data_IF_840198681027
#
_entry.id   IF_840198681027
#
_cell.length_a   1.000
_cell.length_b   1.000
_cell.length_c   1.000
_cell.angle_alpha   90.00
_cell.angle_beta   90.00
_cell.angle_gamma   90.00
#
_symmetry.space_group_name_H-M   'P 1'
#
loop_
_entity.id
_entity.type
_entity.pdbx_description
1 polymer ?
#
# COMPACT_ATOMS: atom_id res chain seq x y z
N UNK A 1 2.11 37.81 -5.79
CA UNK A 1 2.80 37.75 -4.45
C UNK A 1 2.09 36.88 -3.34
N UNK A 2 2.30 36.02 -3.16
CA UNK A 2 1.66 34.93 -2.37
C UNK A 2 1.49 36.13 -0.92
N UNK A 3 0.13 35.80 -0.26
CA UNK A 3 0.44 37.00 1.14
C UNK A 3 1.46 35.99 2.24
N UNK A 4 1.38 37.06 2.95
CA UNK A 4 3.04 36.61 3.98
C UNK A 4 2.48 35.34 4.99
N UNK A 5 1.09 34.67 5.16
CA UNK A 5 0.66 34.05 6.12
C UNK A 5 0.40 32.93 5.35
N UNK A 6 0.87 32.53 4.00
CA UNK A 6 1.07 30.82 3.72
C UNK A 6 2.21 30.06 4.07
N UNK A 7 1.71 28.81 4.16
CA UNK A 7 2.89 28.01 4.69
C UNK A 7 2.54 26.92 3.73
N UNK A 8 3.52 26.53 3.10
CA UNK A 8 3.27 25.76 1.78
C UNK A 8 4.23 24.25 2.29
N UNK A 9 3.23 23.43 1.88
CA UNK A 9 3.94 21.54 2.48
C UNK A 9 3.89 21.24 0.99
N UNK A 10 5.34 20.70 0.69
CA UNK A 10 5.60 19.88 -0.75
C UNK A 10 5.67 18.61 -0.30
N UNK A 11 5.50 17.27 -0.74
CA UNK A 11 5.82 16.12 -1.08
C UNK A 11 6.29 15.28 -2.32
N UNK A 12 7.37 15.13 -2.28
CA UNK A 12 7.68 14.19 -3.31
C UNK A 12 8.65 12.82 -3.23
N UNK A 13 8.81 12.07 -4.03
CA UNK A 13 9.38 10.52 -4.00
C UNK A 13 10.61 10.99 -4.32
N UNK A 14 11.44 10.41 -3.65
CA UNK A 14 13.53 10.65 -3.44
C UNK A 14 13.79 10.85 -4.50
N UNK A 15 13.03 9.66 -5.88
CA UNK A 15 13.99 10.04 -7.06
C UNK A 15 13.64 11.44 -7.85
N UNK A 16 12.71 12.17 -7.25
CA UNK A 16 12.65 13.85 -7.84
C UNK A 16 13.76 14.79 -6.60
N UNK A 17 14.12 14.05 -5.84
CA UNK A 17 14.92 14.86 -4.60
C UNK A 17 15.62 15.56 -5.13
N UNK A 18 16.53 16.92 -5.43
CA UNK A 18 17.29 17.66 -6.00
C UNK A 18 17.21 18.64 -7.66
N UNK A 19 15.68 18.04 -7.81
CA UNK A 19 15.31 18.31 -9.00
C UNK A 19 14.88 19.61 -9.28
N UNK A 20 14.63 20.50 -8.28
CA UNK A 20 13.69 21.55 -7.81
C UNK A 20 15.08 22.50 -7.14
N UNK A 21 15.37 23.65 -7.83
CA UNK A 21 16.14 24.38 -6.60
C UNK A 21 15.06 25.75 -6.12
N UNK A 22 14.71 25.04 -4.98
CA UNK A 22 13.95 25.78 -3.99
C UNK A 22 14.58 26.27 -3.25
N UNK A 23 14.50 27.52 -2.89
CA UNK A 23 15.33 28.50 -1.47
C UNK A 23 14.56 28.85 -0.43
N UNK A 24 15.26 28.31 0.50
CA UNK A 24 14.43 28.24 2.22
C UNK A 24 13.17 27.56 2.17
N UNK A 25 13.57 26.44 1.83
CA UNK A 25 12.48 25.33 2.42
C UNK A 25 13.70 24.26 3.73
N UNK A 26 12.69 23.55 4.32
CA UNK A 26 12.98 23.01 5.36
C UNK A 26 12.70 21.25 4.59
N UNK A 27 13.54 20.73 4.40
CA UNK A 27 13.67 19.35 4.06
C UNK A 27 13.32 18.29 5.23
N UNK A 28 12.53 17.58 4.76
CA UNK A 28 12.49 16.30 5.70
C UNK A 28 12.09 15.07 4.78
N UNK A 29 13.52 14.26 5.38
CA UNK A 29 13.58 12.94 4.78
C UNK A 29 12.40 12.37 5.32
N UNK A 30 11.05 11.19 5.07
CA UNK A 30 10.52 10.57 6.17
C UNK A 30 10.98 8.92 5.65
N UNK A 31 11.53 8.47 6.39
CA UNK A 31 11.43 6.57 6.15
C UNK A 31 10.87 6.44 7.72
N UNK A 32 9.82 5.60 7.21
CA UNK A 32 9.01 4.45 8.27
C UNK A 32 10.23 3.82 9.30
N UNK A 33 9.93 3.91 10.51
CA UNK A 33 11.17 3.26 11.53
C UNK A 33 10.59 2.14 11.69
N UNK A 34 11.12 1.11 12.42
CA UNK A 34 10.17 -0.36 12.94
C UNK A 34 9.36 0.02 13.85
N UNK A 35 9.41 1.13 14.55
CA UNK A 35 8.35 1.06 15.55
C UNK A 35 7.01 1.78 14.67
N UNK A 36 7.13 2.82 14.09
CA UNK A 36 6.23 3.27 12.93
C UNK A 36 5.58 1.89 12.56
N UNK A 37 6.22 1.05 11.81
CA UNK A 37 5.53 -0.38 11.36
C UNK A 37 4.56 -1.21 12.64
N UNK A 38 5.22 -1.08 13.65
CA UNK A 38 5.06 -1.92 14.73
C UNK A 38 3.61 -1.65 15.23
N UNK A 39 3.48 0.55 15.40
CA UNK A 39 2.63 0.87 15.81
C UNK A 39 1.56 0.81 14.64
N UNK A 40 1.62 1.19 13.56
CA UNK A 40 0.76 0.44 12.37
C UNK A 40 -0.32 -0.48 12.53
N UNK A 41 1.17 -1.94 12.39
CA UNK A 41 0.20 -3.20 12.33
C UNK A 41 -0.52 -3.86 13.26
N UNK A 42 -0.38 -2.98 14.43
CA UNK A 42 -1.05 -3.37 15.77
C UNK A 42 -2.31 -2.77 15.65
N UNK A 43 -2.30 -1.91 15.04
CA UNK A 43 -3.82 -1.11 15.22
C UNK A 43 -4.50 -1.47 14.10
N UNK A 44 -3.49 -2.14 13.22
CA UNK A 44 -4.66 -2.79 12.07
C UNK A 44 -5.01 -4.18 11.80
N UNK A 45 -4.36 -5.34 13.39
CA UNK A 45 -4.48 -6.08 13.72
C UNK A 45 -5.91 -6.19 14.62
N UNK A 46 -5.77 -5.17 15.14
CA UNK A 46 -6.96 -5.22 16.30
C UNK A 46 -8.30 -4.95 15.55
N UNK A 47 -8.14 -3.31 14.52
CA UNK A 47 -9.15 -3.29 13.99
C UNK A 47 -9.81 -4.54 12.37
N UNK A 48 -8.78 -5.55 12.52
CA UNK A 48 -9.39 -6.69 11.82
C UNK A 48 -9.88 -7.60 12.29
N UNK A 49 -9.30 -8.16 13.92
CA UNK A 49 -9.49 -9.10 14.71
C UNK A 49 -11.09 -8.87 15.06
N UNK A 50 -11.83 -7.52 15.16
CA UNK A 50 -13.17 -7.05 15.44
C UNK A 50 -14.24 -7.95 14.66
N UNK A 51 -13.62 -8.28 13.38
CA UNK A 51 -14.36 -8.86 12.42
C UNK A 51 -14.02 -10.11 11.89
N UNK A 52 -12.88 -10.59 12.66
CA UNK A 52 -12.59 -11.94 11.82
C UNK A 52 -11.54 -12.70 13.15
N UNK A 53 -12.13 -13.91 13.41
CA UNK A 53 -12.49 -14.75 14.90
C UNK A 53 -11.03 -15.30 14.55
N UNK A 54 -10.74 -15.99 13.27
CA UNK A 54 -9.44 -16.76 13.17
C UNK A 54 -8.35 -15.66 13.54
N UNK A 55 -8.35 -14.16 13.14
CA UNK A 55 -7.14 -13.42 13.62
C UNK A 55 -7.00 -12.99 15.03
N UNK A 56 -8.65 -13.13 15.33
CA UNK A 56 -8.55 -12.98 17.02
C UNK A 56 -8.11 -14.17 17.82
N UNK A 57 -7.53 -14.91 17.14
CA UNK A 57 -7.27 -16.44 18.40
C UNK A 57 -5.69 -16.34 17.68
N UNK A 58 -4.86 -15.38 16.61
CA UNK A 58 -3.51 -15.55 17.04
C UNK A 58 -3.09 -14.47 18.06
N UNK A 59 -1.67 -14.11 18.14
CA UNK A 59 -1.05 -13.40 18.71
C UNK A 59 -0.79 -12.49 18.32
N UNK A 60 -1.57 -11.15 18.87
CA UNK A 60 -0.73 -9.43 17.71
C UNK A 60 0.81 -9.57 17.44
N UNK A 61 1.94 -10.17 18.71
CA UNK A 61 2.81 -9.64 18.68
C UNK A 61 3.64 -11.00 17.00
N UNK A 62 2.45 -12.37 17.10
CA UNK A 62 3.36 -13.46 16.46
C UNK A 62 3.47 -12.86 14.69
N UNK A 63 2.29 -12.50 14.49
CA UNK A 63 1.67 -11.64 13.15
C UNK A 63 2.42 -10.20 12.81
N UNK A 64 2.47 -9.14 13.45
CA UNK A 64 3.73 -8.23 13.36
C UNK A 64 5.37 -8.73 13.59
N UNK A 65 5.91 -9.50 14.32
CA UNK A 65 7.07 -10.31 13.75
C UNK A 65 7.43 -10.74 12.66
N UNK A 66 6.42 -11.49 12.00
CA UNK A 66 6.50 -12.33 10.29
C UNK A 66 6.09 -11.07 9.38
N UNK A 67 5.21 -9.72 9.46
CA UNK A 67 4.94 -8.74 9.06
C UNK A 67 6.26 -8.04 8.95
N UNK A 68 6.79 -7.33 9.48
CA UNK A 68 8.17 -6.31 9.80
C UNK A 68 8.84 -6.68 8.65
N UNK A 69 9.47 -7.60 8.98
CA UNK A 69 11.04 -8.10 7.89
C UNK A 69 10.48 -8.49 6.56
N UNK A 70 9.71 -8.88 6.42
CA UNK A 70 9.44 -8.68 5.07
C UNK A 70 8.68 -7.46 4.74
N UNK A 71 7.95 -6.40 5.25
CA UNK A 71 7.82 -4.73 4.71
C UNK A 71 9.27 -4.03 4.20
N UNK A 72 10.55 -4.52 4.92
CA UNK A 72 11.71 -3.93 4.53
C UNK A 72 11.44 -2.31 4.97
N UNK A 73 11.09 -1.86 5.85
CA UNK A 73 11.03 -0.68 6.19
C UNK A 73 10.28 0.47 5.18
N UNK A 74 9.01 -0.66 4.48
CA UNK A 74 8.19 0.00 3.50
C UNK A 74 6.89 -0.08 3.84
N UNK A 75 6.14 1.01 4.72
CA UNK A 75 5.10 1.35 5.17
C UNK A 75 3.82 0.36 4.32
N UNK A 76 3.88 1.53 3.01
CA UNK A 76 2.97 0.65 2.01
C UNK A 76 3.28 -1.20 1.91
N UNK A 77 4.22 -1.70 2.00
CA UNK A 77 4.72 -3.08 1.93
C UNK A 77 3.68 -4.06 3.30
N UNK A 78 4.16 -3.64 4.82
CA UNK A 78 3.49 -3.56 6.02
C UNK A 78 1.93 -3.48 5.67
N UNK A 79 1.39 -2.49 5.07
CA UNK A 79 -0.18 -2.16 4.78
C UNK A 79 -0.91 -3.88 4.09
N UNK A 80 -0.01 -3.69 2.86
CA UNK A 80 -0.26 -5.29 1.93
C UNK A 80 -0.38 -6.40 2.54
N UNK A 81 0.40 -6.43 3.58
CA UNK A 81 0.68 -7.62 3.75
C UNK A 81 -0.45 -8.06 5.42
N UNK A 82 -0.66 -6.95 5.69
CA UNK A 82 -1.36 -6.99 6.97
C UNK A 82 -3.08 -7.35 6.34
N UNK A 83 -3.42 -6.80 5.17
CA UNK A 83 -3.95 -6.52 3.97
C UNK A 83 -4.69 -8.06 3.83
N UNK A 84 -3.57 -8.68 3.32
CA UNK A 84 -4.00 -10.07 2.55
C UNK A 84 -4.00 -11.13 3.92
N UNK A 85 -3.17 -11.07 4.78
CA UNK A 85 -3.74 -11.77 6.04
C UNK A 85 -5.56 -11.46 6.27
N UNK A 86 -5.70 -10.46 6.97
CA UNK A 86 -6.93 -10.11 6.90
C UNK A 86 -7.87 -10.36 6.15
N UNK A 87 -7.79 -10.56 5.09
CA UNK A 87 -8.64 -11.43 4.02
C UNK A 87 -8.86 -13.16 4.24
N UNK A 88 -8.26 -13.61 4.40
CA UNK A 88 -8.30 -15.20 4.92
C UNK A 88 -9.08 -15.13 6.76
N UNK A 89 -10.12 -16.52 6.06
CA UNK A 89 -11.60 -16.86 7.09
C UNK A 89 -10.65 -18.13 8.09
N UNK A 90 -9.94 -18.87 7.81
CA UNK A 90 -9.54 -19.58 8.68
C UNK A 90 -7.89 -19.34 9.09
N UNK A 91 -7.51 -20.30 10.39
CA UNK A 91 -6.19 -19.95 11.18
C UNK A 91 -5.47 -20.80 10.13
N UNK A 92 -6.14 -21.80 9.36
CA UNK A 92 -4.77 -22.71 8.84
C UNK A 92 -4.55 -21.50 7.06
N UNK A 93 -4.94 -21.26 6.80
CA UNK A 93 -4.84 -19.83 5.75
C UNK A 93 -4.15 -18.62 5.98
N UNK A 94 -4.46 -18.36 7.34
CA UNK A 94 -3.87 -17.20 7.88
C UNK A 94 -2.32 -18.00 8.03
N UNK A 95 -1.97 -18.72 8.89
CA UNK A 95 -0.52 -19.20 8.53
C UNK A 95 0.14 -19.05 7.61
N UNK A 96 -0.82 -19.70 6.70
CA UNK A 96 0.12 -20.42 5.44
C UNK A 96 -0.17 -18.55 4.55
N UNK A 97 -0.93 -17.92 4.71
CA UNK A 97 -0.23 -16.53 4.34
C UNK A 97 0.77 -15.67 4.88
N UNK A 98 0.74 -15.57 6.65
CA UNK A 98 2.31 -15.51 6.90
C UNK A 98 3.45 -16.26 7.00
N UNK A 99 3.19 -17.19 6.51
CA UNK A 99 4.47 -17.66 5.89
C UNK A 99 4.81 -17.43 4.81
N UNK A 100 3.97 -17.23 3.67
CA UNK A 100 3.85 -16.64 2.56
C UNK A 100 4.33 -15.19 1.97
N UNK A 101 4.44 -14.62 2.92
CA UNK A 101 4.24 -12.89 2.53
C UNK A 101 5.58 -12.34 1.27
N UNK A 102 5.33 -11.98 0.43
CA UNK A 102 6.04 -11.51 -0.09
C UNK A 102 7.44 -10.47 -0.04
N UNK A 103 8.59 -10.95 -0.31
CA UNK A 103 9.56 -10.47 0.21
C UNK A 103 9.71 -8.74 -0.29
N UNK A 104 9.05 -8.41 -1.67
CA UNK A 104 9.29 -7.04 -2.37
C UNK A 104 8.19 -6.82 -2.82
N UNK A 105 8.29 -5.82 -3.33
CA UNK A 105 6.75 -5.08 -3.75
C UNK A 105 6.59 -5.23 -5.11
N UNK A 106 7.11 -6.16 -6.01
CA UNK A 106 7.11 -6.74 -7.53
C UNK A 106 6.68 -7.88 -6.96
N UNK A 107 6.57 -9.10 -6.41
CA UNK A 107 5.99 -10.07 -6.18
C UNK A 107 4.82 -9.94 -5.30
N UNK A 108 4.37 -8.80 -4.85
CA UNK A 108 3.26 -8.11 -4.26
C UNK A 108 2.18 -7.82 -5.40
N UNK A 109 2.61 -7.41 -6.32
CA UNK A 109 2.00 -6.30 -7.82
C UNK A 109 1.64 -7.87 -8.37
N UNK A 110 2.57 -9.02 -8.77
CA UNK A 110 2.27 -10.35 -8.83
C UNK A 110 1.36 -10.80 -8.61
N UNK A 111 0.95 -11.11 -7.53
CA UNK A 111 0.41 -11.79 -6.54
C UNK A 111 -1.38 -10.73 -6.63
N UNK A 112 -1.16 -9.73 -7.00
CA UNK A 112 -2.31 -8.89 -7.05
C UNK A 112 -3.02 -9.13 -8.89
N UNK A 113 -2.06 -8.87 -9.51
CA UNK A 113 -2.59 -9.68 -10.90
C UNK A 113 -2.75 -10.96 -11.42
N UNK A 114 -2.07 -11.83 -10.38
CA UNK A 114 -2.97 -13.51 -10.37
C UNK A 114 -4.19 -13.44 -10.25
N UNK A 115 -4.55 -12.54 -8.64
CA UNK A 115 -5.99 -12.05 -8.59
C UNK A 115 -6.68 -11.92 -9.50
N UNK A 116 -6.71 -11.53 -10.34
CA UNK A 116 -7.64 -10.64 -11.56
C UNK A 116 -7.92 -12.27 -12.95
N UNK A 117 -9.58 -12.55 -12.60
CA UNK A 117 -10.16 -13.34 -13.46
C UNK A 117 -9.15 -13.41 -15.17
N UNK A 118 -9.11 -14.48 -15.78
CA UNK A 118 -8.72 -14.42 -17.24
C UNK A 118 -9.49 -13.76 -18.03
N UNK A 119 -10.42 -13.39 -18.01
CA UNK A 119 -11.57 -12.79 -18.83
C UNK A 119 -11.35 -11.40 -18.47
N UNK A 120 -10.99 -11.13 -17.51
CA UNK A 120 -11.14 -9.37 -16.88
C UNK A 120 -9.26 -8.85 -17.21
N UNK A 121 -8.25 -9.83 -17.56
CA UNK A 121 -7.17 -9.13 -18.11
C UNK A 121 -7.12 -7.90 -18.78
N UNK A 122 -7.37 -8.42 -20.36
CA UNK A 122 -7.28 -6.72 -20.80
C UNK A 122 -8.24 -5.65 -20.33
N UNK A 123 -9.51 -5.80 -19.59
CA UNK A 123 -9.58 -4.60 -18.90
C UNK A 123 -8.88 -4.19 -17.95
N UNK A 124 -8.31 -4.64 -17.01
CA UNK A 124 -6.97 -4.32 -15.63
C UNK A 124 -6.00 -4.15 -16.62
N UNK A 125 -5.25 -4.89 -17.39
CA UNK A 125 -4.39 -3.66 -17.85
C UNK A 125 -4.34 -2.66 -18.69
N UNK A 126 -5.74 -2.25 -19.55
CA UNK A 126 -6.34 -1.07 -19.65
C UNK A 126 -6.43 -0.35 -18.93
N UNK A 127 -6.91 -0.65 -17.51
CA UNK A 127 -7.09 0.60 -16.37
C UNK A 127 -5.51 0.99 -15.57
N UNK A 128 -4.86 0.38 -15.27
CA UNK A 128 -3.69 0.00 -15.11
C UNK A 128 -2.69 1.29 -15.86
N UNK A 129 -2.76 0.96 -17.26
CA UNK A 129 -2.10 1.69 -18.32
C UNK A 129 -2.68 3.29 -18.26
N UNK A 130 -3.98 3.44 -18.26
CA UNK A 130 -5.06 4.99 -18.09
C UNK A 130 -4.18 5.71 -16.62
N UNK A 131 -4.17 4.74 -15.49
CA UNK A 131 -3.82 5.29 -14.16
C UNK A 131 -2.35 5.44 -14.63
N UNK A 132 -1.17 4.91 -14.63
CA UNK A 132 0.09 5.00 -14.94
C UNK A 132 0.55 6.54 -15.72
N UNK A 133 -0.02 6.28 -16.94
CA UNK A 133 0.10 7.08 -18.07
C UNK A 133 -0.87 8.82 -17.90
N UNK A 134 -1.72 8.71 -17.08
CA UNK A 134 -2.40 9.85 -17.26
C UNK A 134 -1.93 11.14 -16.36
N UNK A 135 -1.92 12.57 -17.10
CA UNK A 135 -1.18 13.79 -16.53
C UNK A 135 -1.83 14.08 -15.04
N UNK A 136 -3.14 13.20 -15.02
CA UNK A 136 -3.81 13.67 -13.42
C UNK A 136 -4.77 12.13 -13.00
N UNK A 137 -4.39 11.94 -11.69
CA UNK A 137 -5.30 10.94 -11.07
C UNK A 137 -6.75 10.90 -11.81
N UNK A 138 -7.68 9.63 -12.40
CA UNK A 138 -8.42 9.45 -12.77
C UNK A 138 -9.41 9.33 -11.25
N UNK A 139 -10.40 9.64 -11.31
CA UNK A 139 -11.89 8.98 -10.96
C UNK A 139 -12.36 7.99 -11.31
N UNK A 140 -12.96 6.68 -10.39
CA UNK A 140 -13.57 5.47 -10.42
C UNK A 140 -14.68 6.09 -11.92
N UNK A 141 -15.02 7.59 -12.39
CA UNK A 141 -16.11 7.41 -12.74
C UNK A 141 -15.18 8.02 -14.33
N UNK A 142 -14.29 8.74 -14.15
CA UNK A 142 -13.69 9.64 -15.60
C UNK A 142 -13.17 7.96 -16.34
N UNK A 143 -12.44 6.66 -15.67
CA UNK A 143 -12.27 5.80 -15.83
C UNK A 143 -13.16 4.96 -16.12
N UNK A 144 -14.46 4.99 -16.14
CA UNK A 144 -15.59 4.64 -16.13
C UNK A 144 -15.72 5.04 -17.85
N UNK A 145 -15.67 6.24 -18.00
CA UNK A 145 -16.09 6.75 -19.41
C UNK A 145 -14.81 7.00 -20.58
N UNK A 146 -13.74 6.68 -20.17
CA UNK A 146 -12.54 6.69 -20.97
C UNK A 146 -12.39 4.57 -21.32
N UNK A 147 -13.15 4.15 -21.13
CA UNK A 147 -13.43 2.88 -21.01
C UNK A 147 -14.66 2.35 -21.87
N UNK A 148 -15.83 3.23 -21.35
CA UNK A 148 -16.91 2.76 -22.46
C UNK A 148 -16.88 3.60 -24.15
N UNK A 149 -15.69 4.32 -24.45
CA UNK A 149 -15.91 5.19 -25.43
C UNK A 149 -14.40 4.94 -26.14
N UNK A 150 -14.02 3.30 -25.76
CA UNK A 150 -12.92 2.72 -26.27
C UNK A 150 -12.62 1.52 -26.47
#
# INVERSE_FOLDING_TARGET
>A
MLSPNIRLLFTARDCYHGRYNLKEVMDIEYAPTDDDLKCYLRAQVQKHAAFNEALSMMKEDDIVGEIIPQARGMMLLAQLHISDVAARYTLADLRTALGNLPTNIKHTYEKAMQRIAPGEKPLAERVLMWLTFSMSPLTVNELKYALAVN
#
